data_IF_659778026812
#
_entry.id   IF_659778026812
#
_cell.length_a   1.000
_cell.length_b   1.000
_cell.length_c   1.000
_cell.angle_alpha   90.00
_cell.angle_beta   90.00
_cell.angle_gamma   90.00
#
_symmetry.space_group_name_H-M   'P 1'
#
loop_
_entity.id
_entity.type
_entity.pdbx_description
1 polymer ?
#
# COMPACT_ATOMS: atom_id res chain seq x y z
N UNK A 1 10.61 10.82 -7.68
CA UNK A 1 11.73 9.62 -7.32
C UNK A 1 12.43 9.09 -8.94
N UNK A 2 11.70 9.39 -10.03
CA UNK A 2 12.71 9.27 -11.35
C UNK A 2 13.40 10.03 -11.85
N UNK A 3 13.31 11.25 -11.50
CA UNK A 3 14.06 12.00 -11.76
C UNK A 3 15.52 12.16 -11.28
N UNK A 4 15.12 12.31 -9.40
CA UNK A 4 16.68 11.46 -8.90
C UNK A 4 17.26 10.00 -9.65
N UNK A 5 16.36 9.07 -10.01
CA UNK A 5 16.83 7.96 -10.27
C UNK A 5 17.55 7.81 -11.76
N UNK A 6 17.63 8.87 -12.98
CA UNK A 6 18.37 9.06 -13.95
C UNK A 6 19.59 10.06 -13.73
N UNK A 7 19.26 11.30 -12.60
CA UNK A 7 20.72 11.93 -12.02
C UNK A 7 21.57 11.22 -11.53
N UNK A 8 21.27 10.13 -10.56
CA UNK A 8 22.03 9.34 -9.70
C UNK A 8 22.43 7.94 -10.39
N UNK A 9 22.40 7.93 -11.22
CA UNK A 9 22.64 6.76 -11.92
C UNK A 9 23.99 6.56 -12.61
N UNK A 10 24.33 7.53 -13.19
CA UNK A 10 26.23 7.66 -13.24
C UNK A 10 26.82 7.25 -11.97
N UNK A 11 26.04 7.42 -10.54
CA UNK A 11 27.05 7.10 -9.67
C UNK A 11 27.00 5.92 -8.93
N UNK A 12 26.08 5.05 -9.78
CA UNK A 12 25.32 3.56 -9.84
C UNK A 12 24.53 3.40 -7.99
N UNK A 13 23.83 4.67 -8.26
CA UNK A 13 22.86 4.95 -7.33
C UNK A 13 21.53 4.35 -7.48
N UNK A 14 20.84 3.59 -7.10
CA UNK A 14 19.59 3.11 -7.31
C UNK A 14 18.45 3.58 -6.67
N UNK A 15 17.55 4.04 -7.12
CA UNK A 15 16.14 4.93 -6.89
C UNK A 15 15.29 4.61 -6.76
N UNK A 16 14.16 3.90 -6.01
CA UNK A 16 13.23 3.36 -6.59
C UNK A 16 11.51 4.01 -5.43
N UNK A 17 10.70 3.53 -5.50
CA UNK A 17 9.88 3.85 -4.44
C UNK A 17 8.82 3.02 -4.15
N UNK A 18 8.70 2.86 -3.02
CA UNK A 18 7.56 1.47 -2.01
C UNK A 18 6.59 2.23 -1.98
N UNK A 19 4.83 2.36 -2.70
CA UNK A 19 4.06 2.72 -2.82
C UNK A 19 2.96 1.61 -1.93
N UNK A 20 2.83 1.62 -0.42
CA UNK A 20 1.96 0.83 0.25
C UNK A 20 0.40 1.49 0.23
N UNK A 21 -0.35 0.46 0.09
CA UNK A 21 -1.91 0.56 0.50
C UNK A 21 -2.20 1.37 1.80
N UNK A 22 -3.47 0.86 2.28
CA UNK A 22 -3.65 0.88 3.83
C UNK A 22 -3.51 -0.03 4.89
N UNK A 23 -2.24 0.17 5.39
CA UNK A 23 -1.49 -0.02 6.35
C UNK A 23 -2.18 -0.71 7.39
N UNK A 24 -1.96 -1.84 8.12
CA UNK A 24 -2.60 -1.82 9.74
C UNK A 24 -1.48 -1.63 10.63
N UNK A 25 -2.19 0.02 10.97
CA UNK A 25 -1.28 0.86 12.03
C UNK A 25 -2.33 1.50 12.57
N UNK A 26 -1.93 1.98 13.94
CA UNK A 26 -3.19 2.92 14.86
C UNK A 26 -3.40 4.08 14.21
N UNK A 27 -2.52 4.17 13.06
CA UNK A 27 -3.06 5.78 12.27
C UNK A 27 -4.77 5.29 11.34
N UNK A 28 -4.47 4.13 11.40
CA UNK A 28 -5.34 3.65 10.01
C UNK A 28 -6.47 2.87 10.73
N UNK A 29 -6.49 2.37 11.71
CA UNK A 29 -7.44 1.57 13.02
C UNK A 29 -7.87 2.28 13.58
N UNK A 30 -8.69 3.54 13.67
CA UNK A 30 -9.38 3.99 14.94
C UNK A 30 -10.91 4.32 14.45
N UNK A 31 -11.55 4.44 15.62
CA UNK A 31 -12.94 4.78 15.23
C UNK A 31 -13.03 5.83 13.91
N UNK A 32 -13.11 6.99 14.31
CA UNK A 32 -12.56 7.91 12.73
C UNK A 32 -12.74 7.96 11.45
N UNK A 33 -11.89 6.94 11.25
CA UNK A 33 -11.08 6.38 10.32
C UNK A 33 -12.38 5.64 9.57
N UNK A 34 -12.82 4.47 10.55
CA UNK A 34 -14.01 3.14 10.52
C UNK A 34 -15.20 3.94 10.05
N UNK A 35 -15.28 5.12 10.76
CA UNK A 35 -16.59 6.33 10.41
C UNK A 35 -16.50 6.70 8.87
N UNK A 36 -15.08 6.84 8.15
CA UNK A 36 -15.04 7.83 7.45
C UNK A 36 -15.17 6.27 6.25
N UNK A 37 -14.54 4.92 6.36
CA UNK A 37 -14.76 4.19 5.26
C UNK A 37 -16.23 4.07 5.24
N UNK A 38 -17.06 3.92 6.25
CA UNK A 38 -18.57 3.45 6.42
C UNK A 38 -19.11 4.46 5.35
N UNK A 39 -19.23 5.62 5.70
CA UNK A 39 -19.57 6.71 5.05
C UNK A 39 -19.14 6.79 3.38
N UNK A 40 -18.07 6.85 3.12
CA UNK A 40 -17.46 6.15 1.27
C UNK A 40 -18.07 4.69 1.17
N UNK A 41 -17.92 4.17 1.71
CA UNK A 41 -18.52 2.92 1.10
C UNK A 41 -19.88 2.73 1.06
N UNK A 42 -21.09 3.66 1.54
CA UNK A 42 -22.54 3.82 1.39
C UNK A 42 -22.93 2.99 2.19
N UNK A 43 -22.16 2.24 2.98
CA UNK A 43 -23.09 1.41 4.37
C UNK A 43 -23.49 1.62 5.11
N UNK A 44 -24.49 0.97 5.86
CA UNK A 44 -24.68 0.99 7.31
C UNK A 44 -23.97 -0.03 7.94
N UNK A 45 -24.04 0.31 9.27
CA UNK A 45 -22.87 -0.24 10.21
C UNK A 45 -24.12 -1.56 11.08
N UNK A 46 -23.35 -2.39 10.36
CA UNK A 46 -24.18 -3.91 11.15
C UNK A 46 -22.78 -4.10 12.20
N UNK A 47 -23.43 -3.98 13.41
CA UNK A 47 -22.11 -4.58 14.44
C UNK A 47 -21.55 -3.82 15.15
N UNK A 48 -20.03 -3.67 15.15
CA UNK A 48 -18.76 -2.59 15.40
C UNK A 48 -18.63 -2.01 14.12
N UNK A 49 -17.74 -0.80 14.27
CA UNK A 49 -17.56 -0.11 13.28
C UNK A 49 -16.28 -0.72 12.55
N UNK A 50 -15.56 -1.34 13.23
CA UNK A 50 -14.44 -1.86 12.72
C UNK A 50 -15.16 -2.85 11.93
N UNK A 51 -15.59 -4.06 12.60
CA UNK A 51 -16.07 -5.03 11.75
C UNK A 51 -16.91 -4.98 10.18
N UNK A 52 -17.55 -3.40 10.11
CA UNK A 52 -18.62 -2.81 8.70
C UNK A 52 -17.37 -2.87 8.14
N UNK A 53 -16.21 -1.80 8.48
CA UNK A 53 -15.31 -1.12 8.14
C UNK A 53 -14.48 -2.44 6.96
N UNK A 54 -13.91 -3.24 8.06
CA UNK A 54 -13.20 -4.34 7.37
C UNK A 54 -13.93 -4.97 6.62
N UNK A 55 -15.18 -5.29 6.04
CA UNK A 55 -16.26 -5.75 4.88
C UNK A 55 -15.91 -5.18 3.79
N UNK A 56 -16.02 -3.74 3.90
CA UNK A 56 -15.88 -2.81 2.82
C UNK A 56 -14.76 -2.82 2.04
N UNK A 57 -13.59 -2.57 2.95
CA UNK A 57 -11.92 -2.75 2.79
C UNK A 57 -11.82 -3.99 2.05
N UNK A 58 -12.13 -4.92 2.82
CA UNK A 58 -12.04 -6.75 2.07
C UNK A 58 -12.48 -7.41 1.22
N UNK A 59 -13.51 -6.19 0.50
CA UNK A 59 -13.65 -6.05 -1.01
C UNK A 59 -13.42 -5.23 -1.47
N UNK A 60 -12.82 -3.99 -1.44
CA UNK A 60 -12.53 -3.32 -2.26
C UNK A 60 -11.00 -3.12 -3.18
N UNK A 61 -10.47 -4.89 -2.04
CA UNK A 61 -8.84 -5.19 -2.80
C UNK A 61 -9.15 -6.17 -3.34
N UNK A 62 -8.30 -6.81 -4.52
CA UNK A 62 -8.51 -8.29 -5.27
C UNK A 62 -8.15 -9.25 -4.27
N UNK A 63 -7.09 -9.13 -3.39
CA UNK A 63 -6.36 -9.69 -2.77
C UNK A 63 -7.57 -10.25 -1.37
N UNK A 64 -8.66 -9.59 -1.30
CA UNK A 64 -9.37 -9.69 -0.21
C UNK A 64 -8.98 -9.20 1.23
N UNK A 65 -7.89 -8.50 1.48
CA UNK A 65 -7.66 -7.92 2.65
C UNK A 65 -8.03 -6.58 2.85
N UNK A 66 -8.46 -6.04 4.54
CA UNK A 66 -9.24 -5.04 4.73
C UNK A 66 -7.48 -4.22 4.95
N UNK A 67 -7.10 -4.56 5.25
CA UNK A 67 -5.47 -4.20 5.81
C UNK A 67 -3.99 -4.46 5.68
N UNK A 68 -2.91 -4.23 5.14
CA UNK A 68 -1.66 -4.84 4.72
C UNK A 68 -1.01 -4.77 6.13
N UNK A 69 -0.62 -6.12 6.32
CA UNK A 69 0.44 -6.08 7.36
C UNK A 69 1.66 -5.39 7.22
N UNK A 70 2.39 -4.62 8.29
CA UNK A 70 3.39 -3.69 8.00
C UNK A 70 4.26 -4.98 7.63
N UNK A 71 4.23 -6.10 7.97
CA UNK A 71 5.67 -7.13 7.07
C UNK A 71 5.14 -7.52 6.12
N UNK A 72 4.31 -7.38 5.34
CA UNK A 72 4.21 -7.33 3.89
C UNK A 72 5.05 -6.53 2.98
N UNK A 73 4.99 -5.13 4.02
CA UNK A 73 5.92 -3.93 3.24
C UNK A 73 7.24 -3.74 3.04
N UNK A 74 7.77 -4.54 4.39
CA UNK A 74 9.08 -4.76 4.64
C UNK A 74 9.82 -5.53 3.58
N UNK A 75 9.15 -6.28 3.27
CA UNK A 75 10.35 -7.31 2.40
C UNK A 75 10.38 -6.62 0.85
N UNK A 76 9.64 -5.91 0.98
CA UNK A 76 9.75 -5.49 -0.84
C UNK A 76 10.87 -4.33 -0.37
N UNK A 77 11.02 -3.78 0.90
CA UNK A 77 12.31 -2.62 1.08
C UNK A 77 13.65 -3.35 1.08
N UNK A 78 13.49 -4.86 2.05
CA UNK A 78 14.84 -5.03 2.36
C UNK A 78 15.39 -5.73 0.79
N UNK A 79 14.39 -6.11 -0.20
CA UNK A 79 14.55 -6.74 -1.60
C UNK A 79 15.04 -5.15 -2.31
N UNK A 80 15.01 -3.99 -2.32
CA UNK A 80 15.10 -3.23 -2.89
C UNK A 80 16.42 -2.23 -2.80
N UNK A 81 16.97 -2.73 -1.65
CA UNK A 81 18.42 -2.43 -0.72
C UNK A 81 19.22 -3.58 -1.00
N UNK A 82 18.88 -4.68 -1.28
CA UNK A 82 19.95 -5.21 -1.78
C UNK A 82 20.53 -5.76 -3.25
N UNK A 83 21.46 -6.62 -2.58
CA UNK A 83 22.15 -7.15 -4.24
C UNK A 83 21.58 -7.33 -5.55
N UNK A 84 20.84 -8.29 -5.11
CA UNK A 84 19.28 -8.99 -5.60
C UNK A 84 18.83 -7.50 -6.81
N UNK A 85 18.56 -6.67 -6.08
CA UNK A 85 18.18 -5.31 -7.06
C UNK A 85 18.78 -4.19 -7.48
N UNK A 86 20.23 -4.86 -7.81
CA UNK A 86 20.63 -3.68 -8.21
C UNK A 86 20.88 -3.33 -9.61
N UNK A 87 20.27 -4.17 -10.09
CA UNK A 87 19.87 -3.31 -11.57
C UNK A 87 18.12 -2.34 -11.75
N UNK A 88 17.46 -2.39 -10.37
CA UNK A 88 16.54 -1.82 -10.47
C UNK A 88 16.62 -0.62 -9.76
N UNK A 89 15.93 0.29 -10.83
CA UNK A 89 16.15 1.45 -10.74
C UNK A 89 14.82 2.59 -11.02
N UNK A 90 14.19 3.47 -10.66
CA UNK A 90 13.25 4.50 -11.48
C UNK A 90 11.72 3.52 -11.08
N UNK A 91 11.91 2.22 -10.37
CA UNK A 91 10.78 1.55 -10.66
C UNK A 91 9.83 2.20 -9.20
N UNK A 92 8.68 1.89 -9.21
CA UNK A 92 7.95 1.83 -7.99
C UNK A 92 7.00 0.88 -8.22
N UNK A 93 7.23 0.04 -6.74
CA UNK A 93 6.16 -1.09 -6.13
C UNK A 93 5.17 -1.12 -5.26
N UNK A 94 4.31 -1.09 -5.99
CA UNK A 94 2.74 -0.99 -5.81
C UNK A 94 2.44 -2.34 -4.40
N UNK A 95 2.71 -1.81 -2.72
CA UNK A 95 2.11 -2.98 -2.09
C UNK A 95 0.77 -2.78 -1.73
N UNK A 96 -0.34 -2.86 -2.20
CA UNK A 96 -1.75 -2.58 -2.09
C UNK A 96 -2.78 -3.59 -2.40
N UNK A 97 -2.30 -5.10 -2.32
CA UNK A 97 -3.21 -6.25 -2.08
C UNK A 97 -3.78 -5.69 -3.64
N UNK A 98 -3.42 -5.77 -4.45
CA UNK A 98 -4.15 -5.44 -5.88
C UNK A 98 -4.95 -4.14 -6.27
N UNK A 99 -5.01 -3.49 -5.22
CA UNK A 99 -6.28 -2.22 -5.75
C UNK A 99 -6.12 -1.21 -6.61
N UNK A 100 -3.88 -0.69 -6.57
CA UNK A 100 -3.65 -0.47 -7.56
C UNK A 100 -3.86 -0.40 -8.70
N UNK A 101 -3.68 -2.00 -8.80
CA UNK A 101 -3.93 -2.34 -10.71
C UNK A 101 -5.39 -2.10 -11.51
N UNK A 102 -6.35 -1.28 -10.10
CA UNK A 102 -7.40 -0.69 -11.10
C UNK A 102 -6.85 0.98 -11.77
N UNK A 103 -5.98 1.51 -11.68
CA UNK A 103 -5.25 2.58 -11.80
C UNK A 103 -4.71 2.39 -12.92
N UNK A 104 -5.46 2.22 -14.19
CA UNK A 104 -5.07 2.69 -15.83
C UNK A 104 -4.34 4.10 -15.73
N UNK A 105 -3.31 3.90 -16.68
CA UNK A 105 -3.10 5.12 -16.93
C UNK A 105 -2.94 4.88 -18.77
#
# INVERSE_FOLDING_TARGET
MKSAALELGRYKITVNAVVPGLIDTPLTRHEERYAQVLQDGGGTPIGSDEEAAKKILAAKTPLGVPWIDPADVAPVVVFLASDAARMVSGAAYDVTAGDSARNTV
#
